data_IF_539623934220
#
_entry.id   IF_539623934220
#
_cell.length_a   1.000
_cell.length_b   1.000
_cell.length_c   1.000
_cell.angle_alpha   90.00
_cell.angle_beta   90.00
_cell.angle_gamma   90.00
#
_symmetry.space_group_name_H-M   'P 1'
#
loop_
_entity.id
_entity.type
_entity.pdbx_description
1 polymer ?
#
# COMPACT_ATOMS: atom_id res chain seq x y z
N UNK A 1 38.82 6.10 -59.51
CA UNK A 1 39.49 6.59 -58.40
C UNK A 1 38.36 7.32 -57.31
N UNK A 2 38.97 7.29 -56.13
CA UNK A 2 37.93 6.92 -54.71
C UNK A 2 36.55 7.20 -54.93
N UNK A 3 35.98 6.65 -54.31
CA UNK A 3 34.39 6.60 -54.01
C UNK A 3 34.62 7.76 -52.62
N UNK A 4 33.31 8.32 -52.89
CA UNK A 4 32.89 9.77 -51.58
C UNK A 4 31.95 9.16 -51.09
N UNK A 5 31.39 8.75 -49.76
CA UNK A 5 30.40 7.87 -49.15
C UNK A 5 30.18 8.93 -48.39
N UNK A 6 29.13 9.76 -48.57
CA UNK A 6 28.85 10.75 -47.49
C UNK A 6 27.66 9.87 -46.49
N UNK A 7 28.37 9.95 -45.16
CA UNK A 7 27.52 9.39 -44.16
C UNK A 7 27.01 9.86 -43.49
N UNK A 8 25.36 10.22 -43.44
CA UNK A 8 24.75 10.98 -42.70
C UNK A 8 24.38 10.50 -41.18
N UNK A 9 25.30 11.06 -40.56
CA UNK A 9 25.00 10.74 -39.06
C UNK A 9 23.66 11.19 -38.17
N UNK A 10 22.90 10.18 -38.19
CA UNK A 10 21.57 10.84 -37.32
C UNK A 10 21.95 10.89 -36.16
N UNK A 11 21.46 12.04 -35.17
CA UNK A 11 22.34 12.21 -34.06
C UNK A 11 20.67 12.08 -33.38
N UNK A 12 20.46 11.57 -32.55
CA UNK A 12 18.96 11.47 -31.86
C UNK A 12 19.59 12.77 -31.22
N UNK A 13 18.51 13.69 -30.86
CA UNK A 13 18.30 14.67 -30.71
C UNK A 13 17.31 14.62 -29.19
N UNK A 14 18.33 14.47 -27.86
CA UNK A 14 17.98 14.40 -26.68
C UNK A 14 16.91 15.72 -26.45
N UNK A 15 15.47 16.01 -26.58
CA UNK A 15 14.21 16.36 -25.97
C UNK A 15 14.25 16.57 -24.56
N UNK A 16 15.38 17.10 -23.75
CA UNK A 16 15.36 17.48 -22.45
C UNK A 16 13.82 18.72 -22.10
N UNK A 17 12.91 17.80 -22.03
CA UNK A 17 11.51 18.52 -21.15
C UNK A 17 11.62 19.07 -19.67
N UNK A 18 12.27 20.16 -19.65
CA UNK A 18 12.00 20.98 -18.76
C UNK A 18 10.30 21.19 -18.37
N UNK A 19 9.91 20.62 -17.33
CA UNK A 19 8.56 20.74 -17.10
C UNK A 19 8.46 21.67 -15.82
N UNK A 20 8.76 22.69 -16.33
CA UNK A 20 8.59 24.01 -15.32
C UNK A 20 7.35 24.19 -14.76
N UNK A 21 6.38 23.27 -14.18
CA UNK A 21 5.01 23.44 -13.79
C UNK A 21 5.00 22.50 -12.13
N UNK A 22 5.45 23.00 -11.08
CA UNK A 22 4.80 22.80 -9.96
C UNK A 22 6.16 23.10 -8.97
N UNK A 23 6.89 24.01 -8.52
CA UNK A 23 7.27 24.17 -7.14
C UNK A 23 6.51 25.08 -6.14
N UNK A 24 5.16 25.38 -6.76
CA UNK A 24 4.64 26.05 -5.61
C UNK A 24 3.61 24.78 -5.03
N UNK A 25 3.57 23.86 -5.74
CA UNK A 25 2.80 22.66 -4.80
C UNK A 25 4.04 21.94 -3.88
N UNK A 26 5.21 21.95 -4.11
CA UNK A 26 5.92 21.29 -3.32
C UNK A 26 6.27 22.49 -1.72
N UNK A 27 6.03 23.41 -1.81
CA UNK A 27 6.14 24.80 -0.83
C UNK A 27 5.14 24.42 0.21
N UNK A 28 3.75 23.83 -0.12
CA UNK A 28 2.10 23.96 0.28
C UNK A 28 2.02 22.64 1.35
N UNK A 29 3.27 21.15 0.74
CA UNK A 29 2.72 20.07 1.41
C UNK A 29 3.73 20.07 2.83
N UNK A 30 4.85 20.84 2.42
CA UNK A 30 5.49 20.77 3.82
C UNK A 30 5.00 21.55 5.43
N UNK A 31 4.59 22.60 4.83
CA UNK A 31 3.81 23.39 5.36
C UNK A 31 2.60 22.66 6.73
N UNK A 32 1.78 21.58 5.71
CA UNK A 32 0.62 20.50 6.88
C UNK A 32 1.13 19.63 7.74
N UNK A 33 2.09 19.40 7.19
CA UNK A 33 2.56 17.83 8.68
C UNK A 33 2.61 18.61 10.20
N UNK A 34 3.65 20.03 10.20
CA UNK A 34 3.59 20.26 11.60
C UNK A 34 2.04 20.66 12.01
N UNK A 35 0.89 20.28 11.92
CA UNK A 35 0.03 20.82 12.67
C UNK A 35 -1.21 19.70 13.34
N UNK A 36 -0.56 18.47 12.28
CA UNK A 36 -1.55 16.83 12.67
C UNK A 36 -1.44 17.04 14.31
N UNK A 37 -3.29 16.87 14.65
CA UNK A 37 -3.13 16.66 15.77
C UNK A 37 -3.54 14.67 15.95
N UNK A 38 -2.05 13.82 15.66
CA UNK A 38 -2.77 12.40 15.32
C UNK A 38 -3.36 12.17 16.71
N UNK A 39 -4.42 10.95 16.59
CA UNK A 39 -4.61 10.33 18.01
C UNK A 39 -3.53 9.08 18.05
N UNK A 40 -3.80 8.38 19.85
CA UNK A 40 -3.12 8.09 20.43
C UNK A 40 -2.90 6.70 19.35
N UNK A 41 -3.44 6.17 19.09
CA UNK A 41 -4.05 5.12 17.94
C UNK A 41 -2.98 5.29 16.66
N UNK A 42 -3.02 6.41 16.49
CA UNK A 42 -2.27 7.21 15.22
C UNK A 42 -2.98 7.17 13.96
N UNK A 43 -4.80 7.11 14.19
CA UNK A 43 -5.56 7.92 12.96
C UNK A 43 -7.12 7.44 13.52
N UNK A 44 -8.02 8.26 12.63
CA UNK A 44 -8.91 8.05 13.23
C UNK A 44 -9.74 7.36 12.77
N UNK A 45 -10.73 6.46 13.74
CA UNK A 45 -11.68 5.69 13.24
C UNK A 45 -12.61 6.11 11.79
N UNK A 46 -12.45 5.79 10.69
CA UNK A 46 -13.47 5.95 9.74
C UNK A 46 -15.12 5.83 10.13
N UNK A 47 -15.44 4.90 11.01
CA UNK A 47 -17.00 4.38 11.24
C UNK A 47 -17.16 5.40 11.84
N UNK A 48 -16.46 6.36 12.51
CA UNK A 48 -16.82 7.61 13.83
C UNK A 48 -17.49 8.82 12.47
N UNK A 49 -17.14 8.50 11.56
CA UNK A 49 -17.98 9.40 10.90
C UNK A 49 -18.05 9.27 9.33
N UNK A 50 -19.10 8.69 9.35
CA UNK A 50 -19.43 7.70 8.13
C UNK A 50 -18.78 6.61 7.19
N UNK A 51 -17.28 7.05 7.50
CA UNK A 51 -16.42 6.58 6.68
C UNK A 51 -16.40 4.55 6.65
N UNK A 52 -15.28 3.80 6.24
CA UNK A 52 -15.82 2.47 5.74
C UNK A 52 -14.41 2.05 5.90
N UNK A 53 -14.36 0.35 6.71
CA UNK A 53 -12.72 -0.17 6.60
C UNK A 53 -13.01 -0.92 5.37
N UNK A 54 -14.14 -1.21 4.36
CA UNK A 54 -14.07 -1.65 3.03
C UNK A 54 -14.40 -0.77 2.06
N UNK A 55 -13.65 -1.47 0.76
CA UNK A 55 -13.43 -0.59 -0.66
C UNK A 55 -14.75 -0.64 -1.03
N UNK A 56 -15.27 0.53 -1.78
CA UNK A 56 -16.00 0.62 -2.96
C UNK A 56 -15.68 0.17 -4.39
N UNK A 57 -16.14 -0.88 -4.66
CA UNK A 57 -15.99 -1.41 -5.93
C UNK A 57 -17.05 -1.32 -7.06
N UNK A 58 -16.84 -0.71 -8.47
CA UNK A 58 -18.08 -0.71 -8.96
C UNK A 58 -19.17 -1.62 -9.04
N UNK A 59 -18.18 -2.69 -9.91
CA UNK A 59 -18.69 -3.98 -10.24
C UNK A 59 -18.10 -5.16 -9.35
N UNK A 60 -19.07 -5.94 -8.55
CA UNK A 60 -18.57 -7.37 -7.90
C UNK A 60 -19.64 -8.18 -8.41
N UNK A 61 -19.44 -9.38 -7.92
CA UNK A 61 -20.39 -10.54 -7.64
C UNK A 61 -20.48 -11.58 -6.31
N UNK A 62 -21.16 -11.38 -5.58
CA UNK A 62 -22.59 -10.58 -5.53
C UNK A 62 -22.15 -9.14 -5.55
N UNK A 63 -22.93 -7.94 -5.81
CA UNK A 63 -22.62 -6.44 -6.31
C UNK A 63 -22.81 -5.82 -5.27
N UNK A 64 -22.10 -5.08 -4.57
CA UNK A 64 -22.38 -4.31 -3.70
C UNK A 64 -21.07 -4.55 -2.47
N UNK A 65 -19.98 -5.75 -2.80
CA UNK A 65 -19.18 -6.31 -2.16
C UNK A 65 -17.75 -5.25 -2.17
N UNK A 66 -16.82 -5.18 -1.17
CA UNK A 66 -15.97 -4.29 -0.97
C UNK A 66 -14.06 -5.04 -0.44
N UNK A 67 -13.61 -4.95 -0.61
CA UNK A 67 -12.09 -5.61 -0.15
C UNK A 67 -11.87 -4.93 1.39
N UNK A 68 -11.34 -5.25 1.96
CA UNK A 68 -10.81 -5.12 3.63
C UNK A 68 -9.74 -4.07 3.24
N UNK A 69 -9.71 -3.20 4.08
CA UNK A 69 -8.73 -1.96 4.41
C UNK A 69 -7.93 -2.99 5.62
N UNK A 70 -7.37 -3.83 5.84
CA UNK A 70 -6.96 -4.65 7.12
C UNK A 70 -5.52 -4.37 7.05
N UNK A 71 -4.72 -3.47 7.07
CA UNK A 71 -3.25 -2.58 7.67
C UNK A 71 -3.45 -1.00 7.30
N UNK A 72 -3.25 -0.71 8.66
CA UNK A 72 -2.93 0.83 8.73
C UNK A 72 -1.43 0.96 8.94
N UNK A 73 -0.47 2.09 8.50
CA UNK A 73 0.33 2.83 8.65
C UNK A 73 -0.14 4.18 9.85
N UNK A 74 0.46 3.92 10.65
CA UNK A 74 0.15 5.19 11.65
C UNK A 74 0.60 6.10 11.38
N UNK A 75 -0.26 7.27 12.09
CA UNK A 75 0.38 8.43 11.96
C UNK A 75 1.27 9.15 12.60
N UNK A 76 1.67 8.36 13.80
CA UNK A 76 2.86 8.60 14.61
C UNK A 76 3.92 7.97 14.20
N UNK A 77 3.79 7.01 13.21
CA UNK A 77 5.48 7.11 11.92
C UNK A 77 6.02 8.17 11.77
N UNK A 78 6.83 8.23 11.79
CA UNK A 78 8.12 9.13 11.23
C UNK A 78 7.46 10.24 9.87
N UNK A 79 7.66 11.43 9.86
CA UNK A 79 7.28 12.46 9.00
C UNK A 79 7.35 11.71 7.42
N UNK A 80 8.62 11.54 7.15
CA UNK A 80 9.06 11.17 6.13
C UNK A 80 8.31 9.72 5.54
N UNK A 81 7.77 8.99 6.15
CA UNK A 81 7.18 7.76 5.96
C UNK A 81 5.85 7.90 5.58
N UNK A 82 5.39 9.02 5.93
CA UNK A 82 3.68 9.50 5.75
C UNK A 82 3.95 10.54 4.33
N UNK A 83 5.16 10.67 3.63
CA UNK A 83 5.28 10.95 2.34
C UNK A 83 5.06 10.17 0.85
N UNK A 84 4.09 10.11 0.39
CA UNK A 84 4.40 9.15 -0.58
C UNK A 84 5.74 10.05 -1.63
N UNK A 85 6.52 9.20 -1.54
CA UNK A 85 7.92 9.41 -2.16
C UNK A 85 9.07 7.85 -1.69
N UNK A 86 9.39 8.10 -3.34
CA UNK A 86 10.70 7.00 -3.58
C UNK A 86 11.64 7.24 -2.82
N UNK A 87 12.29 8.63 -2.60
CA UNK A 87 13.22 9.13 -1.99
C UNK A 87 13.22 9.61 -0.80
N UNK A 88 14.33 9.87 -0.32
CA UNK A 88 14.45 10.81 1.45
C UNK A 88 13.70 9.88 2.53
N UNK A 89 13.73 8.55 2.08
CA UNK A 89 13.24 7.22 3.12
C UNK A 89 11.58 7.64 2.75
N UNK A 90 10.68 8.10 1.98
CA UNK A 90 9.48 8.00 1.97
C UNK A 90 8.91 6.77 2.45
N UNK A 91 7.54 6.54 1.99
CA UNK A 91 6.57 5.36 2.09
C UNK A 91 6.69 4.85 0.90
N UNK A 92 7.31 4.90 -0.43
CA UNK A 92 7.41 3.94 -1.20
C UNK A 92 9.08 3.33 -1.12
N UNK A 93 9.69 3.96 -0.92
CA UNK A 93 10.98 3.76 -0.24
C UNK A 93 10.91 1.98 1.11
N UNK A 94 9.67 2.79 1.80
CA UNK A 94 9.43 1.90 2.61
C UNK A 94 8.96 0.25 2.80
N UNK A 95 8.46 0.76 1.46
CA UNK A 95 7.21 -0.08 0.22
C UNK A 95 8.81 -1.33 0.19
N UNK A 96 9.27 -0.34 -0.76
CA UNK A 96 10.39 -1.29 -1.50
C UNK A 96 11.40 -2.05 -0.28
N UNK A 97 11.69 -1.61 0.91
CA UNK A 97 12.36 -2.57 1.90
C UNK A 97 11.27 -3.82 2.43
N UNK A 98 9.97 -3.63 2.57
CA UNK A 98 9.21 -4.99 2.46
C UNK A 98 9.23 -6.01 0.75
N UNK A 99 9.98 -5.57 -0.16
CA UNK A 99 9.99 -6.32 -1.29
C UNK A 99 8.70 -5.92 -2.13
N UNK A 100 7.84 -5.07 -2.12
CA UNK A 100 6.87 -4.47 -2.80
C UNK A 100 7.40 -2.87 -3.80
N UNK A 101 6.90 -2.94 -4.67
CA UNK A 101 7.12 -2.04 -5.53
C UNK A 101 5.83 -1.43 -6.48
N UNK A 102 6.06 -0.12 -6.98
CA UNK A 102 4.85 0.22 -7.98
C UNK A 102 4.47 -0.10 -9.15
N UNK A 103 3.68 -0.28 -9.71
CA UNK A 103 3.39 -1.03 -10.89
C UNK A 103 4.00 -1.39 -12.39
N UNK A 104 4.32 -2.08 -12.47
CA UNK A 104 5.59 -1.80 -13.72
C UNK A 104 5.16 -0.93 -14.82
N UNK A 105 6.01 -0.34 -15.53
CA UNK A 105 5.77 0.61 -16.33
C UNK A 105 4.36 1.43 -16.70
N UNK A 106 3.85 1.76 -15.80
CA UNK A 106 2.44 2.46 -15.74
C UNK A 106 1.69 1.45 -16.29
N UNK A 107 1.22 0.32 -16.20
CA UNK A 107 -0.01 -0.80 -16.10
C UNK A 107 -0.68 -0.19 -15.10
N UNK A 108 -1.93 0.38 -14.85
CA UNK A 108 -2.83 0.76 -14.03
C UNK A 108 -3.95 -0.27 -14.18
N UNK A 109 -4.40 -0.95 -12.87
CA UNK A 109 -4.77 -1.66 -12.77
C UNK A 109 -6.33 -1.24 -13.32
N UNK A 110 -7.21 -1.54 -14.41
CA UNK A 110 -8.37 -1.40 -14.83
C UNK A 110 -9.56 -1.14 -13.73
N UNK A 111 -9.69 -1.36 -12.68
CA UNK A 111 -10.52 -1.48 -11.51
C UNK A 111 -9.99 0.09 -10.58
N UNK A 112 -10.57 0.83 -10.25
CA UNK A 112 -10.31 1.74 -9.44
C UNK A 112 -11.09 1.74 -7.86
N UNK A 113 -10.65 1.15 -7.05
CA UNK A 113 -11.74 1.04 -6.04
C UNK A 113 -11.43 2.71 -4.68
N UNK A 114 -12.58 2.46 -4.25
CA UNK A 114 -12.83 3.97 -3.46
C UNK A 114 -12.99 3.23 -2.42
N UNK A 115 -12.40 4.18 -1.43
CA UNK A 115 -12.75 4.54 0.05
C UNK A 115 -13.27 5.73 0.80
N UNK A 116 -14.17 5.61 1.75
CA UNK A 116 -14.21 6.63 2.49
C UNK A 116 -13.51 6.67 4.06
N UNK A 117 -12.29 7.63 4.03
CA UNK A 117 -11.54 7.35 5.14
C UNK A 117 -12.56 8.15 6.36
N UNK A 118 -13.62 8.79 6.30
CA UNK A 118 -14.08 9.47 7.85
C UNK A 118 -13.91 10.86 7.44
N UNK A 119 -12.87 11.02 6.77
CA UNK A 119 -11.96 12.44 7.18
C UNK A 119 -12.45 13.80 6.45
N UNK A 120 -13.65 14.00 6.08
CA UNK A 120 -14.63 14.56 5.39
C UNK A 120 -13.87 14.74 3.42
N UNK A 121 -13.48 13.71 3.39
CA UNK A 121 -13.36 13.69 1.57
C UNK A 121 -14.71 13.07 0.93
N UNK A 122 -15.47 12.25 1.72
CA UNK A 122 -16.14 11.28 1.21
C UNK A 122 -15.31 10.03 0.48
N UNK A 123 -15.53 9.60 -0.60
CA UNK A 123 -14.90 8.66 -1.51
C UNK A 123 -14.01 8.89 -1.86
N UNK A 124 -12.46 8.59 -2.17
CA UNK A 124 -11.34 8.90 -2.72
C UNK A 124 -11.11 7.23 -3.33
N UNK A 125 -10.60 7.72 -4.64
CA UNK A 125 -9.65 6.55 -5.38
C UNK A 125 -8.71 6.15 -4.82
N UNK A 126 -7.65 5.00 -4.96
CA UNK A 126 -6.58 4.51 -4.14
C UNK A 126 -5.77 5.49 -5.09
N UNK A 127 -4.66 5.80 -3.69
CA UNK A 127 -3.26 6.39 -4.38
C UNK A 127 -2.50 5.93 -5.39
N UNK A 128 -2.20 4.55 -4.81
CA UNK A 128 -1.46 3.67 -5.97
C UNK A 128 -1.92 2.71 -5.74
N UNK A 129 -1.45 1.33 -6.78
CA UNK A 129 -1.57 -0.08 -6.54
C UNK A 129 0.25 -0.34 -5.75
N UNK A 130 0.44 -1.14 -5.36
CA UNK A 130 1.63 -1.46 -4.68
C UNK A 130 1.73 -3.04 -5.05
N UNK A 131 2.63 -3.90 -5.42
CA UNK A 131 3.49 -5.26 -6.17
C UNK A 131 4.17 -5.88 -5.32
N UNK A 132 3.80 -7.22 -5.02
CA UNK A 132 5.51 -8.04 -4.81
C UNK A 132 6.28 -7.12 -6.24
N UNK A 133 7.37 -7.20 -5.79
CA UNK A 133 8.30 -6.99 -6.87
C UNK A 133 9.32 -8.30 -6.71
N UNK A 134 9.28 -9.42 -6.67
CA UNK A 134 10.11 -10.48 -6.89
C UNK A 134 11.47 -10.13 -6.71
N UNK A 135 12.18 -9.44 -5.91
CA UNK A 135 13.63 -9.13 -5.81
C UNK A 135 14.20 -8.28 -6.87
N UNK A 136 13.19 -7.23 -7.73
CA UNK A 136 13.43 -6.46 -8.68
C UNK A 136 12.14 -5.59 -8.90
N UNK A 137 12.68 -4.50 -8.23
CA UNK A 137 11.63 -3.18 -8.19
C UNK A 137 11.24 -2.62 -9.21
N UNK A 138 12.18 -2.82 -10.26
CA UNK A 138 11.66 -2.34 -11.61
C UNK A 138 10.90 -2.87 -12.37
N UNK A 139 11.21 -4.48 -12.83
CA UNK A 139 10.36 -5.19 -14.08
C UNK A 139 9.64 -6.42 -12.63
N UNK A 140 9.60 -6.83 -11.31
CA UNK A 140 9.32 -7.78 -10.63
C UNK A 140 7.60 -7.16 -11.02
N UNK A 141 6.98 -6.71 -10.72
CA UNK A 141 5.81 -5.93 -10.69
C UNK A 141 5.13 -6.76 -11.85
N UNK A 142 5.93 -6.31 -13.17
CA UNK A 142 5.27 -7.00 -14.39
C UNK A 142 5.23 -8.41 -14.20
N UNK A 143 5.75 -9.01 -13.45
CA UNK A 143 5.75 -10.77 -13.30
C UNK A 143 4.90 -11.07 -12.45
N UNK A 144 4.72 -9.67 -11.62
CA UNK A 144 3.76 -10.20 -11.08
C UNK A 144 2.15 -10.28 -11.28
N UNK A 145 2.06 -9.39 -12.03
CA UNK A 145 0.56 -9.16 -13.34
C UNK A 145 0.32 -10.85 -13.89
N UNK A 146 1.57 -11.65 -14.13
CA UNK A 146 1.77 -13.11 -14.53
C UNK A 146 1.12 -14.37 -13.76
N UNK A 147 2.11 -14.34 -12.59
CA UNK A 147 1.88 -14.99 -12.23
C UNK A 147 1.41 -14.80 -10.41
N UNK A 148 1.00 -14.00 -10.26
CA UNK A 148 -0.34 -13.43 -9.10
C UNK A 148 0.93 -13.36 -7.55
N UNK A 149 0.22 -12.57 -6.88
CA UNK A 149 1.42 -12.03 -5.58
C UNK A 149 0.10 -11.52 -4.67
N UNK A 150 1.18 -11.10 -3.81
CA UNK A 150 0.91 -10.18 -2.80
C UNK A 150 1.22 -8.62 -3.67
N UNK A 151 -0.74 -8.28 -3.11
CA UNK A 151 -0.68 -6.78 -3.28
C UNK A 151 -1.08 -6.01 -2.69
N UNK A 152 -1.12 -4.73 -2.76
CA UNK A 152 -1.88 -3.47 -1.91
C UNK A 152 -2.43 -2.25 -2.64
N UNK A 153 -3.56 -1.69 -1.99
CA UNK A 153 -3.94 -0.64 -2.83
C UNK A 153 -3.80 0.52 -1.42
N UNK A 154 -3.23 1.65 -1.14
CA UNK A 154 -3.75 2.93 -0.22
C UNK A 154 -4.31 3.77 -0.37
N UNK A 155 -4.36 4.35 0.66
CA UNK A 155 -4.99 5.92 0.95
C UNK A 155 -4.66 6.77 1.87
N UNK A 156 -4.80 7.89 1.51
CA UNK A 156 -4.08 9.30 3.20
C UNK A 156 -5.15 9.29 3.61
N UNK A 157 -5.12 9.20 4.84
CA UNK A 157 -6.53 9.81 5.78
C UNK A 157 -5.71 11.28 6.28
N UNK A 158 -5.95 12.41 5.24
CA UNK A 158 -5.74 13.87 4.69
C UNK A 158 -6.58 15.02 4.86
N UNK A 159 -7.93 14.78 4.84
CA UNK A 159 -9.09 15.65 4.71
C UNK A 159 -9.41 16.19 5.95
N UNK A 160 -9.79 17.32 5.94
CA UNK A 160 -10.31 18.37 6.67
C UNK A 160 -10.93 18.08 8.23
N UNK A 161 -11.32 16.93 7.56
CA UNK A 161 -12.51 16.34 9.67
C UNK A 161 -11.93 15.60 10.36
N UNK A 162 -10.52 15.05 9.32
CA UNK A 162 -9.80 14.00 10.74
C UNK A 162 -8.73 14.07 10.01
N UNK A 163 -7.16 14.71 9.89
CA UNK A 163 -6.63 14.53 9.36
C UNK A 163 -5.51 13.89 10.42
N UNK A 164 -5.18 12.68 10.19
CA UNK A 164 -4.14 12.01 10.83
C UNK A 164 -2.67 11.73 9.83
N UNK A 165 -2.84 11.76 8.58
CA UNK A 165 -2.22 11.19 7.49
C UNK A 165 -1.88 9.61 7.56
N UNK A 166 -2.39 9.00 8.45
CA UNK A 166 -1.90 7.57 8.49
C UNK A 166 -2.44 6.94 7.38
N UNK A 167 -1.73 6.14 6.59
CA UNK A 167 -2.00 5.36 5.45
C UNK A 167 -2.82 4.45 5.62
N UNK A 168 -3.84 3.92 5.12
CA UNK A 168 -4.85 2.72 4.90
C UNK A 168 -4.77 1.98 3.60
N UNK A 169 -4.83 0.70 4.17
CA UNK A 169 -4.23 -0.24 2.90
C UNK A 169 -4.89 -1.39 2.68
N UNK A 170 -5.58 -1.74 1.68
CA UNK A 170 -6.44 -3.16 1.21
C UNK A 170 -4.84 -4.16 0.92
N UNK A 171 -4.67 -4.68 1.96
CA UNK A 171 -3.97 -6.01 1.71
C UNK A 171 -4.26 -7.17 0.92
N UNK A 172 -3.93 -7.39 -0.11
CA UNK A 172 -4.72 -8.94 -0.43
C UNK A 172 -3.22 -10.12 -1.35
N UNK A 173 -3.70 -11.23 -2.02
CA UNK A 173 -3.42 -12.02 -2.85
C UNK A 173 -4.13 -12.42 -4.02
N UNK A 174 -3.34 -12.39 -4.85
CA UNK A 174 -4.01 -12.50 -6.40
C UNK A 174 -3.76 -13.49 -6.97
N UNK A 175 -4.14 -14.85 -7.45
CA UNK A 175 -3.90 -15.64 -8.76
C UNK A 175 -3.55 -15.11 -9.48
N UNK A 176 -2.87 -15.80 -10.38
CA UNK A 176 -1.91 -15.50 -11.84
C UNK A 176 -3.21 -15.00 -12.81
N UNK A 177 -3.03 -13.99 -14.14
CA UNK A 177 -3.80 -13.83 -14.62
C UNK A 177 -4.36 -14.82 -15.41
N UNK A 178 -3.33 -16.19 -15.38
CA UNK A 178 -4.90 -17.41 -15.68
C UNK A 178 -5.52 -17.83 -15.50
N UNK A 179 -5.63 -17.21 -14.08
CA UNK A 179 -6.96 -17.07 -13.58
C UNK A 179 -7.84 -15.78 -12.90
N UNK A 180 -7.21 -14.57 -13.66
CA UNK A 180 -8.18 -13.86 -13.99
C UNK A 180 -7.99 -12.84 -13.05
N UNK A 181 -6.87 -13.32 -12.03
CA UNK A 181 -6.25 -12.18 -10.73
C UNK A 181 -7.93 -12.39 -9.44
N UNK A 182 -8.35 -13.98 -9.88
CA UNK A 182 -9.22 -13.73 -8.18
C UNK A 182 -8.49 -14.23 -6.93
N UNK A 183 -9.04 -13.97 -5.92
CA UNK A 183 -8.29 -13.81 -4.69
C UNK A 183 -7.83 -15.58 -3.99
N UNK A 184 -6.85 -15.75 -3.62
CA UNK A 184 -6.36 -16.97 -2.74
C UNK A 184 -7.55 -17.57 -2.23
N UNK A 185 -7.50 -18.78 -2.02
CA UNK A 185 -8.41 -18.78 -0.54
C UNK A 185 -7.75 -18.31 1.01
N UNK A 186 -7.93 -17.57 1.46
CA UNK A 186 -7.80 -16.98 2.66
C UNK A 186 -6.39 -15.76 2.26
N UNK A 187 -7.18 -15.34 1.06
CA UNK A 187 -5.82 -14.27 0.52
C UNK A 187 -5.54 -13.24 1.22
N UNK A 188 -6.79 -12.62 1.95
CA UNK A 188 -6.73 -11.11 2.58
C UNK A 188 -6.23 -11.59 3.79
N UNK A 189 -6.44 -12.72 4.85
CA UNK A 189 -5.38 -12.80 6.02
C UNK A 189 -4.21 -13.05 5.76
N UNK A 190 -4.32 -13.86 4.92
CA UNK A 190 -2.62 -14.35 4.47
C UNK A 190 -1.38 -13.40 3.81
N UNK A 191 -2.48 -12.37 3.00
CA UNK A 191 -1.27 -11.46 2.76
C UNK A 191 -0.87 -10.07 3.28
N UNK A 192 -1.87 -9.77 4.63
CA UNK A 192 -1.47 -8.89 5.57
C UNK A 192 -0.26 -9.39 6.34
N UNK A 193 -0.91 -10.95 6.80
CA UNK A 193 0.11 -11.58 7.58
C UNK A 193 1.92 -11.94 6.76
N UNK A 194 1.23 -12.42 5.75
CA UNK A 194 2.96 -12.05 4.98
C UNK A 194 3.59 -10.45 4.82
N UNK A 195 3.29 -9.66 4.78
CA UNK A 195 3.51 -8.72 4.93
C UNK A 195 4.10 -8.28 5.73
N UNK A 196 3.35 -8.43 7.32
CA UNK A 196 3.68 -8.31 8.68
C UNK A 196 5.30 -9.62 8.58
N UNK A 197 4.95 -10.71 7.84
CA UNK A 197 5.96 -11.54 8.31
C UNK A 197 7.43 -11.51 7.31
N UNK A 198 7.64 -10.05 6.23
CA UNK A 198 8.50 -9.68 5.81
C UNK A 198 9.23 -8.85 6.50
N UNK A 199 8.43 -8.32 7.55
CA UNK A 199 8.96 -6.81 8.42
C UNK A 199 9.69 -7.94 9.42
N UNK A 200 9.03 -8.68 10.04
CA UNK A 200 9.38 -9.38 11.47
C UNK A 200 10.00 -10.98 10.36
N UNK A 201 10.49 -11.07 9.78
CA UNK A 201 11.74 -12.30 9.19
C UNK A 201 10.76 -13.52 9.87
N UNK A 202 9.81 -13.38 10.10
CA UNK A 202 9.00 -14.90 10.55
C UNK A 202 7.65 -14.97 10.25
N UNK A 203 7.05 -16.46 9.81
CA UNK A 203 5.66 -16.26 9.65
C UNK A 203 4.50 -15.71 11.27
N UNK A 204 3.53 -15.81 10.87
CA UNK A 204 2.71 -15.07 11.46
C UNK A 204 1.58 -16.02 11.73
N UNK A 205 1.32 -16.66 12.98
CA UNK A 205 0.35 -17.71 13.10
C UNK A 205 -1.20 -17.32 13.18
N UNK A 206 -1.49 -17.13 12.00
CA UNK A 206 -3.07 -15.91 12.13
C UNK A 206 -4.06 -16.73 13.08
N UNK A 207 -4.17 -18.01 13.30
CA UNK A 207 -4.95 -18.70 14.24
C UNK A 207 -4.86 -18.31 15.51
N UNK A 208 -3.93 -17.55 16.26
CA UNK A 208 -3.17 -17.05 17.42
C UNK A 208 -3.48 -15.64 17.65
N UNK A 209 -3.91 -14.80 16.54
CA UNK A 209 -3.84 -14.05 16.53
C UNK A 209 -5.03 -12.80 17.64
N UNK A 210 -4.64 -11.97 18.24
CA UNK A 210 -5.62 -11.50 19.66
C UNK A 210 -5.09 -9.75 19.18
N UNK A 211 -6.39 -9.44 20.25
CA UNK A 211 -5.56 -7.89 20.59
C UNK A 211 -4.57 -7.16 21.33
N UNK A 212 -3.74 -8.22 21.59
CA UNK A 212 -2.85 -8.06 22.56
C UNK A 212 -1.34 -8.34 21.51
N UNK A 213 -2.04 -8.82 20.51
CA UNK A 213 -0.90 -9.90 19.74
C UNK A 213 0.04 -8.47 19.17
N UNK A 214 1.41 -8.23 19.23
CA UNK A 214 2.46 -6.90 18.56
C UNK A 214 3.71 -7.81 18.08
N UNK A 215 4.62 -7.51 17.46
CA UNK A 215 5.72 -7.67 16.25
C UNK A 215 6.24 -6.61 16.37
N UNK A 216 7.54 -6.96 15.77
CA UNK A 216 8.30 -6.02 15.43
C UNK A 216 9.29 -6.27 14.40
N UNK A 217 9.91 -5.64 13.42
CA UNK A 217 11.22 -6.12 12.82
C UNK A 217 11.95 -4.97 12.23
N UNK A 218 13.13 -5.25 11.52
CA UNK A 218 13.53 -4.17 10.66
C UNK A 218 13.47 -4.39 9.36
N UNK A 219 13.88 -3.55 8.56
CA UNK A 219 13.59 -3.85 6.82
C UNK A 219 14.58 -2.20 6.21
N UNK A 220 15.48 -2.88 5.09
CA UNK A 220 16.37 -1.92 4.72
C UNK A 220 15.74 -2.02 2.88
N UNK A 221 16.48 -0.35 2.32
CA UNK A 221 15.96 0.08 0.95
C UNK A 221 16.67 1.29 0.72
N UNK A 222 17.81 1.06 -0.53
CA UNK A 222 18.30 2.23 -0.82
C UNK A 222 19.15 3.01 0.65
N UNK A 223 19.61 1.92 1.55
CA UNK A 223 20.58 3.13 2.48
C UNK A 223 19.48 3.10 3.55
N UNK A 224 18.66 3.70 3.56
CA UNK A 224 17.16 3.48 4.89
C UNK A 224 17.39 2.05 5.47
N UNK A 225 17.39 2.65 6.59
CA UNK A 225 16.50 1.54 7.37
C UNK A 225 15.48 1.86 8.45
N UNK A 226 14.54 0.62 8.36
CA UNK A 226 13.38 1.39 9.04
C UNK A 226 13.03 -0.14 9.91
N UNK A 227 12.36 0.66 11.27
CA UNK A 227 12.27 0.02 12.36
C UNK A 227 10.87 0.04 12.39
N UNK A 228 9.99 -1.10 12.56
CA UNK A 228 8.65 -0.97 12.73
C UNK A 228 8.04 -2.08 13.78
N UNK A 229 7.14 -1.00 14.62
CA UNK A 229 6.54 -2.25 15.44
C UNK A 229 4.86 -2.36 15.41
N UNK A 230 4.52 -3.47 15.10
CA UNK A 230 3.31 -3.65 15.10
C UNK A 230 2.46 -4.21 16.07
N UNK A 231 1.31 -4.06 15.73
CA UNK A 231 -0.38 -4.34 16.88
C UNK A 231 -1.56 -4.98 15.88
N UNK A 232 -2.01 -6.06 16.41
CA UNK A 232 -3.09 -6.35 16.01
C UNK A 232 -4.17 -6.21 16.40
N UNK A 233 -5.38 -5.38 16.12
CA UNK A 233 -6.37 -5.00 16.71
C UNK A 233 -7.07 -5.31 15.64
N UNK A 234 -8.98 -5.83 16.50
CA UNK A 234 -10.35 -6.18 16.24
C UNK A 234 -10.72 -5.19 16.50
N UNK A 235 -12.32 -5.30 15.98
CA UNK A 235 -13.65 -4.39 16.17
C UNK A 235 -13.74 -3.34 14.96
N UNK A 236 -12.54 -2.92 13.95
CA UNK A 236 -12.70 -2.49 13.19
C UNK A 236 -12.89 -2.45 11.96
N UNK A 237 -12.73 -4.10 11.46
CA UNK A 237 -13.27 -4.85 10.13
C UNK A 237 -13.94 -5.92 10.96
N UNK A 238 -15.26 -6.28 10.64
CA UNK A 238 -16.20 -7.81 11.40
C UNK A 238 -15.04 -8.77 10.76
N UNK A 239 -15.28 -10.09 11.32
CA UNK A 239 -15.02 -11.35 11.34
C UNK A 239 -16.04 -11.93 10.40
N UNK A 240 -16.30 -11.66 9.27
CA UNK A 240 -17.56 -12.38 8.12
C UNK A 240 -16.96 -12.82 6.70
N UNK A 241 -17.83 -13.19 6.59
CA UNK A 241 -17.53 -12.89 4.77
C UNK A 241 -18.78 -12.54 3.77
N UNK A 242 -19.63 -11.74 4.47
CA UNK A 242 -20.88 -10.89 4.20
C UNK A 242 -20.32 -9.58 3.93
N UNK A 243 -20.27 -9.34 2.70
CA UNK A 243 -19.83 -7.97 2.25
C UNK A 243 -18.55 -8.24 1.84
N UNK A 244 -17.96 -9.00 1.73
CA UNK A 244 -16.26 -9.58 1.31
C UNK A 244 -16.33 -9.55 -0.07
N UNK A 245 -15.36 -8.64 -0.99
CA UNK A 245 -15.21 -9.53 -2.41
C UNK A 245 -14.93 -10.68 -2.54
N UNK A 246 -14.94 -11.37 -3.26
CA UNK A 246 -14.55 -13.07 -4.10
C UNK A 246 -14.58 -14.05 -2.43
N UNK A 247 -15.96 -13.66 -1.64
CA UNK A 247 -15.99 -14.39 -0.46
C UNK A 247 -16.02 -16.00 -0.74
N UNK A 248 -16.73 -16.10 -1.96
CA UNK A 248 -17.12 -17.54 -1.80
C UNK A 248 -16.00 -18.52 -2.05
N UNK A 249 -14.86 -17.88 -2.87
CA UNK A 249 -13.74 -18.69 -2.83
C UNK A 249 -12.52 -18.08 -2.03
N UNK A 250 -12.32 -17.34 -1.10
CA UNK A 250 -11.39 -16.79 -0.08
C UNK A 250 -11.77 -17.58 0.94
N UNK A 251 -13.56 -17.87 1.50
CA UNK A 251 -13.27 -18.53 2.97
C UNK A 251 -13.11 -19.97 2.45
N UNK A 252 -12.53 -20.54 3.22
CA UNK A 252 -11.98 -21.66 3.71
C UNK A 252 -12.04 -22.39 5.24
N UNK A 253 -12.76 -24.02 4.58
CA UNK A 253 -12.89 -24.61 5.93
C UNK A 253 -13.85 -24.04 6.94
N UNK A 254 -15.06 -24.05 6.83
CA UNK A 254 -15.83 -23.07 7.27
C UNK A 254 -15.51 -21.75 8.35
N UNK A 255 -14.48 -21.06 7.91
CA UNK A 255 -13.95 -19.91 8.23
C UNK A 255 -14.48 -18.81 7.18
N UNK A 256 -14.66 -17.44 7.90
CA UNK A 256 -14.86 -16.39 6.93
C UNK A 256 -13.77 -15.93 6.16
N UNK A 257 -14.28 -15.15 5.34
CA UNK A 257 -13.50 -14.86 3.94
C UNK A 257 -12.33 -13.46 4.79
N UNK A 258 -12.29 -12.60 6.05
CA UNK A 258 -12.06 -12.03 6.64
C UNK A 258 -12.19 -12.35 8.21
N UNK A 259 -10.67 -12.60 9.23
CA UNK A 259 -10.57 -12.94 10.58
C UNK A 259 -10.90 -11.34 11.23
N UNK A 260 -11.40 -10.19 10.84
CA UNK A 260 -11.53 -9.14 11.93
C UNK A 260 -10.66 -8.22 12.32
N UNK A 261 -9.06 -8.88 12.07
CA UNK A 261 -8.32 -8.20 12.47
C UNK A 261 -7.35 -6.67 11.08
N UNK A 262 -7.23 -6.20 11.87
CA UNK A 262 -6.18 -5.13 11.59
C UNK A 262 -4.95 -4.69 11.76
N UNK A 263 -4.00 -4.51 10.84
CA UNK A 263 -2.69 -4.63 11.37
C UNK A 263 -2.49 -3.53 11.67
N UNK A 264 -1.72 -2.86 12.60
CA UNK A 264 -1.25 -1.12 13.00
C UNK A 264 0.24 -1.08 13.00
N UNK A 265 0.43 -0.53 11.88
CA UNK A 265 2.57 -0.23 11.97
C UNK A 265 2.50 1.45 12.39
N UNK A 266 3.43 1.12 13.35
CA UNK A 266 4.35 2.79 13.59
C UNK A 266 5.95 2.57 13.01
N UNK A 267 6.08 3.18 12.22
CA UNK A 267 7.26 3.06 11.20
C UNK A 267 8.05 4.02 11.88
N UNK A 268 9.44 3.55 12.23
CA UNK A 268 10.63 4.75 12.53
C UNK A 268 12.41 4.12 11.37
N UNK A 269 12.90 6.05 10.78
CA UNK A 269 13.59 5.51 10.36
C UNK A 269 15.10 5.88 10.84
N UNK A 270 15.96 4.23 11.39
CA UNK A 270 16.53 4.09 12.40
C UNK A 270 18.06 4.49 12.26
N UNK A 271 18.21 4.28 10.28
CA UNK A 271 19.39 4.49 9.89
C UNK A 271 19.38 5.22 8.43
N UNK A 272 19.82 6.78 7.61
CA UNK A 272 19.82 7.10 6.89
C UNK A 272 21.43 7.19 6.14
N UNK A 273 21.33 7.00 4.69
CA UNK A 273 22.46 6.93 4.09
C UNK A 273 23.39 8.30 4.41
N UNK A 274 24.63 7.92 4.30
CA UNK A 274 25.55 9.42 5.14
C UNK A 274 25.14 10.37 3.88
N UNK A 275 24.88 11.56 4.41
CA UNK A 275 24.78 13.29 3.52
C UNK A 275 26.24 13.32 2.84
N UNK A 276 25.78 13.62 1.51
CA UNK A 276 27.00 13.98 0.52
C UNK A 276 27.21 15.29 0.24
#
# INVERSE_FOLDING_TARGET
MASTTLLCLLLPSLVFGFNHGNIHNRLRRASSLSSRKVPEQGFYNPLDNGGSFLTKIPVTFPMGQGEPVNTIISGNSDEAILVDSETDGGLRNYFESLGFSAECLGQKESTHQAVNLGDGHGFLNETAVIRWDYGDPSLGTCKETIQGGNHFRYWIQNGPDANSGAIFMAVSYELPLAQQHDIIPNGYNLARDWLIGNITQSSIPTLTLSNATTYNGTTSANGFTYHSDILYVSGLLPNTSDGINHNLTVAVSGRNAVDGFVAILTVKITEKPPTS
#
